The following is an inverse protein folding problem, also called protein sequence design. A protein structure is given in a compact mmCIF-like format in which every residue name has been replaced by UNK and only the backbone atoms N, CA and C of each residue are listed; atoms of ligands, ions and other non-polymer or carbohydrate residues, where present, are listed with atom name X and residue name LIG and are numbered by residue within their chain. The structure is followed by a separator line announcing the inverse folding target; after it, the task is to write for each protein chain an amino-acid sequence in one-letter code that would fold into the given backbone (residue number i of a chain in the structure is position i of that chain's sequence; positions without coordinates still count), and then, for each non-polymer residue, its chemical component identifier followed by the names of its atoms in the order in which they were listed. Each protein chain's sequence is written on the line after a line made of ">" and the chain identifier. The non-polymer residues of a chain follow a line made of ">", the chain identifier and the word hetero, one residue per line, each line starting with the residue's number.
data_IF_109234871654
#
_entry.id   IF_109234871654
#
_cell.length_a   1.000
_cell.length_b   1.000
_cell.length_c   1.000
_cell.angle_alpha   90.00
_cell.angle_beta   90.00
_cell.angle_gamma   90.00
#
_symmetry.space_group_name_H-M   'P 1'
#
loop_
_entity.id
_entity.type
_entity.pdbx_description
1 polymer ?
#
# COMPACT_ATOMS: atom_id res chain seq x y z
N UNK A 1 -10.23 47.57 36.54
CA UNK A 1 -10.73 48.09 35.19
C UNK A 1 -10.87 47.37 33.99
N UNK A 2 -12.20 46.87 33.86
CA UNK A 2 -12.48 46.58 32.54
C UNK A 2 -11.65 45.39 31.38
N UNK A 3 -11.88 43.64 31.31
CA UNK A 3 -12.62 44.24 29.79
C UNK A 3 -13.48 42.75 29.67
N UNK A 4 -14.73 42.51 30.33
CA UNK A 4 -15.61 41.82 29.78
C UNK A 4 -15.68 41.27 28.76
N UNK A 5 -15.53 39.93 28.00
CA UNK A 5 -15.97 39.29 26.35
C UNK A 5 -17.40 38.73 26.36
N UNK A 6 -17.99 39.41 25.15
CA UNK A 6 -19.27 39.08 25.22
C UNK A 6 -19.95 37.27 24.62
N UNK A 7 -20.42 36.75 25.43
CA UNK A 7 -21.31 35.72 25.29
C UNK A 7 -22.03 35.59 23.91
N UNK A 8 -21.71 35.12 22.50
CA UNK A 8 -22.86 34.90 21.60
C UNK A 8 -24.15 33.65 21.73
N UNK A 9 -24.97 33.75 21.69
CA UNK A 9 -26.46 33.17 21.46
C UNK A 9 -26.41 32.48 20.14
N UNK A 10 -26.37 31.55 20.26
CA UNK A 10 -27.49 30.99 19.17
C UNK A 10 -28.59 30.32 18.95
N UNK A 11 -29.86 31.15 18.50
CA UNK A 11 -31.24 30.60 18.50
C UNK A 11 -31.28 29.45 17.70
N UNK A 12 -32.44 28.85 18.36
CA UNK A 12 -33.34 27.59 17.81
C UNK A 12 -34.27 28.33 16.84
N UNK A 13 -34.38 27.77 15.81
CA UNK A 13 -35.40 27.82 15.07
C UNK A 13 -36.98 26.33 14.67
N UNK A 14 -37.78 26.51 14.90
CA UNK A 14 -38.84 25.67 14.82
C UNK A 14 -39.83 25.82 13.81
N UNK A 15 -39.94 24.86 13.41
CA UNK A 15 -41.61 24.11 12.55
C UNK A 15 -41.09 24.77 11.00
N UNK A 16 -42.52 24.72 10.15
CA UNK A 16 -43.31 23.66 10.48
C UNK A 16 -43.92 22.55 9.86
N UNK A 17 -45.08 21.97 10.50
CA UNK A 17 -45.91 20.50 9.81
C UNK A 17 -46.40 20.96 9.02
N UNK A 18 -46.58 20.07 7.58
CA UNK A 18 -47.43 19.75 6.65
C UNK A 18 -47.96 18.42 6.50
N UNK A 19 -49.13 18.50 6.34
CA UNK A 19 -50.30 16.43 6.04
C UNK A 19 -50.90 16.94 5.14
N UNK A 20 -51.27 15.41 4.43
CA UNK A 20 -52.57 15.49 3.69
C UNK A 20 -51.98 15.40 2.42
N UNK A 21 -53.11 14.92 1.33
CA UNK A 21 -53.67 14.02 1.05
C UNK A 21 -53.08 12.81 -0.38
N UNK A 22 -54.38 11.96 -0.91
CA UNK A 22 -54.81 11.08 -0.47
C UNK A 22 -55.03 9.49 -0.96
N UNK A 23 -55.32 8.79 -0.80
CA UNK A 23 -55.81 7.48 -1.32
C UNK A 23 -56.60 7.05 -2.83
N UNK A 24 -56.23 6.04 -3.45
CA UNK A 24 -57.68 5.16 -4.68
C UNK A 24 -56.62 5.58 -5.73
N UNK A 25 -56.97 4.63 -6.77
CA UNK A 25 -57.62 3.01 -6.58
C UNK A 25 -57.12 2.62 -8.08
N UNK A 26 -56.89 1.11 -8.07
CA UNK A 26 -57.03 0.62 -9.26
C UNK A 26 -58.29 0.69 -9.95
N UNK A 27 -58.68 0.30 -11.71
CA UNK A 27 -59.17 -1.14 -11.83
C UNK A 27 -58.52 -1.73 -12.73
N UNK A 28 -59.03 -2.74 -13.13
CA UNK A 28 -58.62 -3.79 -13.87
C UNK A 28 -59.22 -4.12 -15.38
N UNK A 29 -58.42 -5.01 -15.91
CA UNK A 29 -59.12 -5.49 -17.09
C UNK A 29 -59.07 -4.96 -18.40
N UNK A 30 -58.23 -5.53 -19.87
CA UNK A 30 -59.16 -6.94 -20.84
C UNK A 30 -58.12 -7.41 -21.50
N UNK A 31 -57.94 -8.49 -22.17
CA UNK A 31 -57.34 -9.43 -23.32
C UNK A 31 -57.56 -8.71 -24.68
N UNK A 32 -56.69 -8.92 -25.50
CA UNK A 32 -57.27 -9.52 -26.86
C UNK A 32 -55.77 -10.43 -27.32
N UNK A 33 -55.95 -11.32 -27.14
CA UNK A 33 -54.52 -12.33 -27.49
C UNK A 33 -54.69 -12.24 -29.66
N UNK A 34 -54.01 -12.09 -29.99
CA UNK A 34 -53.63 -12.36 -31.67
C UNK A 34 -52.41 -12.82 -31.70
N UNK A 35 -52.79 -14.37 -31.98
CA UNK A 35 -51.69 -15.28 -32.76
C UNK A 35 -51.46 -15.12 -33.98
N UNK A 36 -49.75 -14.66 -34.32
CA UNK A 36 -49.45 -14.68 -35.48
C UNK A 36 -47.73 -15.14 -35.20
N UNK A 37 -48.02 -16.05 -36.40
CA UNK A 37 -46.97 -17.14 -36.49
C UNK A 37 -45.51 -16.30 -36.79
N UNK A 38 -44.42 -17.51 -35.70
CA UNK A 38 -43.46 -17.65 -35.91
C UNK A 38 -42.58 -17.53 -37.38
N UNK A 39 -41.59 -16.11 -36.98
CA UNK A 39 -40.54 -16.25 -37.60
C UNK A 39 -39.33 -16.01 -36.65
N UNK A 40 -38.60 -17.15 -36.83
CA UNK A 40 -37.18 -17.75 -36.09
C UNK A 40 -36.43 -16.26 -36.35
N UNK A 41 -35.94 -15.43 -35.40
CA UNK A 41 -34.78 -14.71 -35.99
C UNK A 41 -33.90 -15.33 -36.00
N UNK A 42 -33.28 -15.85 -37.54
CA UNK A 42 -31.96 -16.45 -37.30
C UNK A 42 -31.01 -15.18 -37.00
N UNK A 43 -30.61 -14.88 -35.66
CA UNK A 43 -29.50 -14.06 -35.71
C UNK A 43 -29.41 -14.18 -34.14
N UNK A 44 -29.38 -15.28 -33.43
CA UNK A 44 -28.81 -15.29 -31.85
C UNK A 44 -27.32 -15.16 -32.46
N UNK A 45 -27.02 -13.92 -31.94
CA UNK A 45 -25.56 -13.69 -31.84
C UNK A 45 -25.28 -14.37 -30.25
N UNK A 46 -24.34 -15.67 -30.65
CA UNK A 46 -23.99 -16.28 -29.21
C UNK A 46 -23.02 -14.68 -28.81
N UNK A 47 -23.96 -13.50 -28.12
CA UNK A 47 -22.08 -13.13 -27.25
C UNK A 47 -21.44 -14.37 -26.82
N UNK A 48 -20.53 -14.69 -27.03
CA UNK A 48 -19.61 -15.01 -26.29
C UNK A 48 -18.67 -13.46 -25.88
N UNK A 49 -19.67 -13.17 -24.17
CA UNK A 49 -19.44 -12.42 -23.70
C UNK A 49 -17.87 -13.12 -22.69
N UNK A 50 -16.39 -13.37 -23.54
CA UNK A 50 -15.66 -13.10 -23.15
C UNK A 50 -15.66 -11.37 -23.14
N UNK A 51 -16.24 -10.83 -22.02
CA UNK A 51 -16.15 -10.05 -20.99
C UNK A 51 -14.50 -9.65 -21.35
N UNK A 52 -14.00 -9.03 -22.11
CA UNK A 52 -12.47 -8.89 -22.48
C UNK A 52 -12.47 -7.92 -20.79
N UNK A 53 -11.27 -8.91 -19.79
CA UNK A 53 -10.65 -8.20 -18.66
C UNK A 53 -10.46 -7.09 -19.04
N UNK A 54 -10.11 -5.71 -18.51
CA UNK A 54 -9.44 -4.82 -18.58
C UNK A 54 -7.75 -5.63 -18.74
N UNK A 55 -7.22 -5.04 -20.15
CA UNK A 55 -6.40 -6.16 -20.51
C UNK A 55 -5.35 -6.24 -19.62
N UNK A 56 -4.76 -7.00 -19.10
CA UNK A 56 -3.94 -6.89 -18.03
C UNK A 56 -2.40 -6.24 -18.43
N UNK A 57 -2.26 -5.98 -19.23
CA UNK A 57 -1.49 -5.40 -20.37
C UNK A 57 -1.76 -3.78 -19.18
N UNK A 58 -2.41 -3.21 -19.32
CA UNK A 58 -3.02 -1.48 -18.26
C UNK A 58 -2.94 -1.82 -17.22
N UNK A 59 -2.36 -2.82 -16.73
CA UNK A 59 -1.54 -2.72 -15.12
C UNK A 59 -0.23 -3.07 -14.82
N UNK A 60 0.44 -2.76 -16.20
CA UNK A 60 1.81 -3.13 -16.31
C UNK A 60 2.22 -4.27 -16.15
N UNK A 61 1.46 -5.36 -15.67
CA UNK A 61 2.04 -6.73 -15.09
C UNK A 61 2.18 -7.61 -16.07
N UNK A 62 3.26 -8.32 -16.35
CA UNK A 62 3.23 -9.72 -16.94
C UNK A 62 2.28 -10.42 -17.72
N UNK A 63 1.83 -10.48 -19.07
CA UNK A 63 0.89 -11.08 -19.57
C UNK A 63 0.63 -12.69 -19.33
N UNK A 64 1.27 -13.32 -18.05
CA UNK A 64 1.53 -14.24 -17.86
C UNK A 64 1.97 -14.94 -16.60
N UNK A 65 1.18 -14.08 -15.33
CA UNK A 65 1.47 -14.08 -14.27
C UNK A 65 1.68 -15.53 -13.96
N UNK A 66 2.48 -16.10 -12.80
CA UNK A 66 2.51 -17.47 -12.63
C UNK A 66 1.12 -17.92 -11.59
N UNK A 67 1.48 -19.32 -11.79
CA UNK A 67 -0.03 -19.93 -11.40
C UNK A 67 -0.41 -19.35 -10.07
N UNK A 68 0.42 -19.40 -9.03
CA UNK A 68 -0.19 -19.02 -7.22
C UNK A 68 0.09 -17.30 -7.38
N UNK A 69 -0.04 -16.73 -8.72
CA UNK A 69 0.25 -15.26 -8.84
C UNK A 69 -1.50 -14.60 -8.18
N UNK A 70 -1.75 -13.64 -7.43
CA UNK A 70 -3.51 -13.57 -7.69
C UNK A 70 -2.98 -11.94 -8.01
N UNK A 71 -4.33 -10.93 -8.81
CA UNK A 71 -3.99 -9.42 -9.04
C UNK A 71 -5.26 -9.42 -8.17
N UNK A 72 -5.12 -8.45 -7.34
CA UNK A 72 -6.42 -7.38 -7.17
C UNK A 72 -6.04 -6.23 -7.22
N UNK A 73 -7.34 -5.45 -8.43
CA UNK A 73 -7.44 -4.27 -8.59
C UNK A 73 -8.47 -3.87 -8.45
N UNK A 74 -8.07 -2.39 -7.54
CA UNK A 74 -8.89 -1.21 -6.88
C UNK A 74 -8.67 -0.21 -7.64
N UNK A 75 -9.86 0.55 -8.43
CA UNK A 75 -9.79 1.61 -9.10
C UNK A 75 -10.81 2.60 -8.43
N UNK A 76 -10.83 3.96 -8.46
CA UNK A 76 -11.94 4.93 -8.36
C UNK A 76 -13.04 5.19 -9.40
N UNK A 77 -14.02 5.40 -9.02
CA UNK A 77 -15.50 5.24 -9.91
C UNK A 77 -15.74 6.68 -9.25
N UNK A 78 -15.14 8.25 -9.60
CA UNK A 78 -15.35 9.06 -9.32
C UNK A 78 -14.91 9.55 -7.99
N UNK A 79 -14.92 10.60 -7.29
CA UNK A 79 -14.04 11.05 -6.13
C UNK A 79 -14.55 10.28 -4.54
N UNK A 80 -15.13 9.69 -4.30
CA UNK A 80 -15.62 8.98 -3.32
C UNK A 80 -16.12 7.67 -3.41
N UNK A 81 -15.94 7.04 -4.42
CA UNK A 81 -16.42 5.58 -5.01
C UNK A 81 -15.17 4.53 -5.26
N UNK A 82 -15.39 3.43 -5.39
CA UNK A 82 -14.08 2.59 -6.04
C UNK A 82 -14.67 1.02 -6.70
N UNK A 83 -14.41 0.65 -7.14
CA UNK A 83 -14.42 -0.97 -7.87
C UNK A 83 -13.48 -1.78 -7.63
N UNK A 84 -13.84 -2.92 -7.30
CA UNK A 84 -12.34 -3.56 -6.65
C UNK A 84 -12.93 -5.13 -8.26
N UNK A 85 -12.08 -5.71 -8.77
CA UNK A 85 -11.69 -6.86 -9.13
C UNK A 85 -10.66 -7.70 -8.83
N UNK A 86 -10.80 -9.13 -9.05
CA UNK A 86 -9.80 -10.23 -8.62
C UNK A 86 -10.03 -10.98 -9.81
N UNK A 87 -8.12 -11.02 -9.86
CA UNK A 87 -7.80 -12.60 -10.93
C UNK A 87 -6.79 -13.09 -10.79
N UNK A 88 -6.62 -14.68 -10.68
CA UNK A 88 -6.01 -15.79 -10.83
C UNK A 88 -6.22 -16.71 -12.25
N UNK A 89 -5.18 -17.42 -12.72
CA UNK A 89 -5.35 -18.15 -13.40
C UNK A 89 -6.50 -19.67 -13.19
N UNK A 90 -6.85 -19.47 -12.11
CA UNK A 90 -7.60 -20.42 -11.32
C UNK A 90 -9.03 -19.73 -11.21
N UNK A 91 -9.03 -18.62 -10.47
CA UNK A 91 -11.01 -18.62 -9.92
C UNK A 91 -10.24 -16.91 -10.42
N UNK A 92 -11.62 -15.86 -10.89
CA UNK A 92 -11.65 -14.39 -10.67
C UNK A 92 -12.49 -14.11 -9.72
N UNK A 93 -12.66 -12.97 -9.61
CA UNK A 93 -13.41 -12.15 -7.92
C UNK A 93 -14.73 -12.31 -8.43
N UNK A 94 -15.75 -11.89 -8.04
CA UNK A 94 -17.19 -11.99 -8.68
C UNK A 94 -16.88 -10.18 -9.03
N UNK A 95 -17.54 -9.58 -9.96
CA UNK A 95 -17.03 -8.13 -10.03
C UNK A 95 -18.81 -7.78 -9.13
N UNK A 96 -18.99 -6.58 -8.48
CA UNK A 96 -19.85 -5.76 -7.81
C UNK A 96 -20.22 -5.10 -8.90
N UNK A 97 -21.51 -5.16 -9.39
CA UNK A 97 -22.35 -4.40 -10.27
C UNK A 97 -22.52 -3.03 -10.07
N UNK A 98 -21.92 -2.83 -8.43
CA UNK A 98 -22.21 -1.03 -7.81
C UNK A 98 -20.87 -1.03 -7.29
N UNK A 99 -20.31 -0.14 -7.48
CA UNK A 99 -19.15 0.93 -7.13
C UNK A 99 -19.37 1.27 -5.67
N UNK A 100 -18.27 0.88 -4.79
CA UNK A 100 -18.12 0.56 -3.29
C UNK A 100 -17.99 2.16 -2.49
N UNK A 101 -18.26 2.97 -1.73
CA UNK A 101 -18.35 4.60 -1.43
C UNK A 101 -16.70 3.76 -0.31
N UNK A 102 -16.01 5.00 -0.88
CA UNK A 102 -14.55 5.13 0.41
C UNK A 102 -14.92 4.94 1.49
N UNK A 103 -14.10 3.69 2.26
CA UNK A 103 -14.53 3.43 3.63
C UNK A 103 -13.58 4.12 4.64
N UNK A 104 -14.51 4.75 5.65
CA UNK A 104 -14.10 5.82 6.80
C UNK A 104 -12.16 4.90 7.58
N UNK A 105 -11.53 4.24 6.53
CA UNK A 105 -10.28 3.73 6.84
C UNK A 105 -8.93 4.52 6.92
N UNK A 106 -9.35 5.83 6.89
CA UNK A 106 -7.95 6.53 6.88
C UNK A 106 -6.89 6.28 8.07
N UNK A 107 -5.82 5.50 7.50
CA UNK A 107 -5.08 5.82 8.51
C UNK A 107 -3.58 6.89 8.72
N UNK A 108 -4.30 7.79 7.69
CA UNK A 108 -3.42 8.95 7.91
C UNK A 108 -3.13 9.56 8.87
N UNK A 109 -4.11 9.58 10.09
CA UNK A 109 -4.59 10.01 11.36
C UNK A 109 -3.01 9.36 12.51
N UNK A 110 -2.42 10.07 13.10
CA UNK A 110 -1.50 9.27 13.90
C UNK A 110 -2.41 8.35 15.36
N UNK A 111 -2.09 7.89 15.37
CA UNK A 111 -2.48 6.44 16.45
C UNK A 111 -2.28 6.95 17.88
N UNK A 112 -2.93 8.12 18.59
CA UNK A 112 -2.82 9.00 19.70
C UNK A 112 -3.41 8.19 21.12
N UNK A 113 -3.86 6.99 20.50
CA UNK A 113 -4.23 6.12 22.06
C UNK A 113 -4.97 4.69 21.56
N UNK A 114 -5.06 4.03 22.71
CA UNK A 114 -5.59 2.46 23.17
C UNK A 114 -6.93 2.56 21.97
N UNK A 115 -7.82 3.65 21.99
CA UNK A 115 -9.37 3.76 21.80
C UNK A 115 -8.82 3.91 20.22
N UNK A 116 -8.07 4.76 19.86
CA UNK A 116 -7.99 4.41 17.73
C UNK A 116 -7.35 3.72 17.45
N UNK A 117 -6.55 2.82 18.44
CA UNK A 117 -5.97 1.53 17.61
C UNK A 117 -7.23 0.70 17.42
N UNK A 118 -7.93 0.54 18.77
CA UNK A 118 -8.93 -0.14 18.55
C UNK A 118 -9.90 -0.18 17.65
N UNK A 119 -9.96 1.33 17.15
CA UNK A 119 -11.11 1.98 16.37
C UNK A 119 -10.65 1.51 14.81
N UNK A 120 -9.64 1.69 14.69
CA UNK A 120 -8.73 1.18 13.20
C UNK A 120 -9.01 -0.45 13.21
N UNK A 121 -8.92 -1.20 14.58
CA UNK A 121 -8.92 -2.47 14.29
C UNK A 121 -10.03 -3.09 14.07
N UNK A 122 -11.32 -2.97 14.55
CA UNK A 122 -12.86 -2.72 14.59
C UNK A 122 -13.33 -2.44 13.11
N UNK A 123 -12.93 -1.21 12.96
CA UNK A 123 -13.43 -0.82 11.09
C UNK A 123 -12.85 -1.10 9.98
N UNK A 124 -11.53 -1.91 10.22
CA UNK A 124 -10.89 -3.13 9.35
C UNK A 124 -11.71 -4.23 9.91
N UNK A 125 -12.26 -5.08 10.82
CA UNK A 125 -12.91 -6.07 10.66
C UNK A 125 -14.68 -5.63 10.08
N UNK A 126 -14.93 -4.96 10.14
CA UNK A 126 -15.98 -4.34 9.37
C UNK A 126 -16.36 -4.04 8.34
N UNK A 127 -15.14 -3.47 7.82
CA UNK A 127 -14.52 -3.52 6.63
C UNK A 127 -15.03 -5.32 5.20
N UNK A 128 -14.17 -5.64 6.19
CA UNK A 128 -13.57 -7.23 5.55
C UNK A 128 -15.05 -7.84 5.62
N UNK A 129 -15.67 -8.10 7.35
CA UNK A 129 -17.13 -8.59 6.79
C UNK A 129 -17.62 -8.00 5.27
N UNK A 130 -18.25 -6.65 5.07
CA UNK A 130 -18.98 -5.97 4.01
C UNK A 130 -18.27 -6.69 2.62
N UNK A 131 -17.02 -6.68 2.78
CA UNK A 131 -16.21 -7.41 1.55
C UNK A 131 -15.97 -8.97 1.87
N UNK A 132 -17.15 -9.95 2.73
CA UNK A 132 -17.13 -11.26 2.38
C UNK A 132 -16.56 -11.68 0.99
N UNK A 133 -17.41 -11.08 -0.43
CA UNK A 133 -17.04 -11.91 -1.61
C UNK A 133 -15.36 -12.23 -1.69
N UNK A 134 -14.75 -10.86 -1.42
CA UNK A 134 -13.44 -10.56 -1.76
C UNK A 134 -12.92 -11.65 -0.89
N UNK A 135 -12.69 -12.02 0.22
CA UNK A 135 -11.98 -12.77 1.60
C UNK A 135 -12.20 -14.17 1.24
N UNK A 136 -13.41 -14.22 1.15
CA UNK A 136 -13.88 -16.13 0.34
C UNK A 136 -13.29 -15.92 -0.78
N UNK A 137 -12.83 -15.43 -1.76
CA UNK A 137 -12.24 -15.37 -3.28
C UNK A 137 -10.57 -15.42 -2.47
N UNK A 138 -10.08 -14.61 -1.48
CA UNK A 138 -8.83 -14.81 -1.58
C UNK A 138 -8.35 -16.00 -0.03
N UNK A 139 -9.68 -16.66 0.79
CA UNK A 139 -9.17 -17.75 1.03
C UNK A 139 -9.19 -19.52 -0.24
N UNK A 140 -9.88 -18.85 -0.60
CA UNK A 140 -10.27 -19.68 -1.93
C UNK A 140 -9.11 -20.17 -2.78
N UNK A 141 -8.26 -19.00 -2.90
CA UNK A 141 -6.65 -19.19 -3.67
C UNK A 141 -6.10 -19.49 -2.67
N UNK A 142 -5.94 -19.21 -1.59
CA UNK A 142 -5.00 -19.49 -0.43
C UNK A 142 -5.46 -21.65 -0.21
N UNK A 143 -6.52 -21.60 0.13
CA UNK A 143 -6.73 -23.30 0.11
C UNK A 143 -6.07 -24.33 -1.42
N UNK A 144 -5.88 -23.57 -2.41
CA UNK A 144 -5.57 -24.09 -3.47
C UNK A 144 -3.98 -23.98 -3.36
N UNK A 145 -3.39 -22.76 -3.41
CA UNK A 145 -2.21 -22.81 -3.47
C UNK A 145 -0.62 -22.67 -2.15
N UNK A 146 -1.91 -22.82 -0.86
CA UNK A 146 -1.08 -22.44 0.27
C UNK A 146 -0.25 -21.29 0.53
N UNK A 147 0.88 -21.66 1.31
CA UNK A 147 2.02 -20.31 1.64
C UNK A 147 2.61 -19.90 0.34
N UNK A 148 2.16 -20.76 -0.65
CA UNK A 148 2.80 -20.02 -1.81
C UNK A 148 2.29 -19.00 -2.94
N UNK A 149 0.97 -19.01 -1.78
CA UNK A 149 0.01 -17.53 -3.04
C UNK A 149 0.66 -16.36 -2.55
N UNK A 150 0.78 -15.16 -3.63
CA UNK A 150 1.19 -14.27 -3.54
C UNK A 150 0.04 -13.43 -4.31
N UNK A 151 -0.34 -12.32 -3.63
CA UNK A 151 -0.98 -11.35 -4.33
C UNK A 151 -0.71 -9.77 -4.55
N UNK A 152 -0.65 -9.67 -5.92
CA UNK A 152 -0.54 -8.60 -6.12
C UNK A 152 -1.73 -7.51 -5.70
N UNK A 153 -1.49 -6.19 -5.50
CA UNK A 153 -2.18 -5.02 -5.07
C UNK A 153 -1.86 -4.08 -6.04
N UNK A 154 -2.71 -3.95 -6.77
CA UNK A 154 -2.87 -2.36 -7.66
C UNK A 154 -3.83 -1.48 -7.45
N UNK A 155 -3.39 -0.42 -6.40
CA UNK A 155 -4.20 0.22 -6.11
C UNK A 155 -4.22 1.66 -6.31
N UNK A 156 -5.37 1.97 -7.23
CA UNK A 156 -5.44 3.09 -7.84
C UNK A 156 -6.16 4.52 -7.57
N UNK A 157 -6.72 3.88 -5.89
CA UNK A 157 -7.45 4.40 -5.14
C UNK A 157 -6.57 5.59 -4.47
N UNK A 158 -6.77 6.95 -3.56
CA UNK A 158 -6.09 7.92 -2.58
C UNK A 158 -6.59 7.12 -1.74
N UNK A 159 -7.28 6.00 -1.42
CA UNK A 159 -8.05 5.88 -0.04
C UNK A 159 -6.91 5.28 1.07
N UNK A 160 -5.80 4.48 0.87
CA UNK A 160 -4.50 4.35 1.28
C UNK A 160 -5.10 3.23 2.25
N UNK A 161 -6.05 2.27 1.77
CA UNK A 161 -6.69 1.36 2.50
C UNK A 161 -5.68 0.48 2.89
N UNK A 162 -5.15 -0.34 4.49
CA UNK A 162 -4.09 -1.48 4.40
C UNK A 162 -4.80 -2.73 4.26
N UNK A 163 -4.98 -3.08 2.69
CA UNK A 163 -4.88 -4.15 2.47
C UNK A 163 -4.73 -5.44 3.17
N UNK A 164 -3.73 -5.35 3.07
CA UNK A 164 -3.11 -6.51 4.20
C UNK A 164 -3.30 -6.56 5.26
N UNK A 165 -3.98 -5.68 6.14
CA UNK A 165 -5.17 -6.10 7.47
C UNK A 165 -6.29 -6.85 7.51
N UNK A 166 -6.92 -6.80 6.25
CA UNK A 166 -8.36 -7.40 5.77
C UNK A 166 -8.10 -8.69 6.69
N UNK A 167 -9.37 -8.90 7.23
CA UNK A 167 -9.44 -10.35 8.45
C UNK A 167 -10.20 -11.02 7.23
N UNK A 168 -9.74 -12.11 7.10
CA UNK A 168 -9.85 -13.50 6.41
C UNK A 168 -11.00 -14.11 8.07
N UNK A 169 -12.34 -14.10 7.78
CA UNK A 169 -13.14 -14.53 8.88
C UNK A 169 -13.14 -15.56 9.10
N UNK A 170 -12.66 -16.64 9.48
CA UNK A 170 -12.23 -18.26 9.80
C UNK A 170 -13.85 -18.80 9.97
N UNK A 171 -13.53 -20.22 8.98
CA UNK A 171 -14.47 -20.99 8.72
C UNK A 171 -15.09 -21.47 10.09
N UNK A 172 -14.12 -21.51 11.12
CA UNK A 172 -14.56 -22.06 12.50
C UNK A 172 -14.65 -21.34 13.44
N UNK A 173 -15.59 -20.98 14.13
CA UNK A 173 -15.61 -19.74 15.06
C UNK A 173 -14.74 -19.42 16.31
N UNK A 174 -13.80 -20.51 16.39
CA UNK A 174 -12.77 -21.16 17.25
C UNK A 174 -11.43 -20.72 16.95
N UNK A 175 -11.13 -19.98 15.66
CA UNK A 175 -9.92 -19.93 14.92
C UNK A 175 -9.66 -18.79 15.42
N UNK A 176 -8.46 -18.42 15.76
CA UNK A 176 -8.01 -16.78 15.56
C UNK A 176 -8.05 -16.42 14.44
N UNK A 177 -8.22 -14.88 14.41
CA UNK A 177 -8.36 -13.58 13.17
C UNK A 177 -7.27 -14.27 12.05
N UNK A 178 -7.22 -14.05 10.73
CA UNK A 178 -6.30 -14.37 10.70
C UNK A 178 -6.30 -13.19 9.16
N UNK A 179 -5.49 -12.49 9.09
CA UNK A 179 -5.16 -11.59 8.34
C UNK A 179 -4.19 -11.63 6.87
N UNK A 180 -4.71 -10.97 5.81
CA UNK A 180 -4.07 -11.31 4.25
C UNK A 180 -2.49 -10.71 4.50
N UNK A 181 -2.07 -10.19 5.17
CA UNK A 181 -0.40 -9.69 5.58
C UNK A 181 -0.16 -10.54 5.64
N UNK A 182 -0.39 -11.31 7.10
CA UNK A 182 1.00 -12.38 7.77
C UNK A 182 0.56 -13.99 7.48
N UNK A 183 -0.42 -13.89 6.08
CA UNK A 183 -0.62 -15.37 5.90
C UNK A 183 -0.73 -15.76 4.24
N UNK A 184 -0.28 -14.54 3.32
CA UNK A 184 -0.24 -14.50 2.08
C UNK A 184 0.93 -13.49 1.65
N UNK A 185 2.09 -13.98 0.59
CA UNK A 185 2.92 -12.64 0.23
C UNK A 185 2.01 -11.47 -0.53
N UNK A 186 2.33 -10.31 0.23
CA UNK A 186 1.48 -9.35 -0.40
C UNK A 186 2.82 -8.73 -1.28
N UNK A 187 2.09 -7.86 -2.32
CA UNK A 187 3.14 -6.58 -2.67
C UNK A 187 1.69 -5.71 -3.25
N UNK A 188 2.45 -4.54 -3.41
CA UNK A 188 1.86 -3.52 -4.05
C UNK A 188 2.57 -3.05 -5.65
N UNK A 189 1.62 -3.14 -6.10
CA UNK A 189 2.39 -2.63 -7.94
C UNK A 189 1.49 -1.17 -8.54
N UNK A 190 1.56 -0.54 -9.22
CA UNK A 190 1.65 0.49 -9.99
C UNK A 190 2.13 0.95 -11.69
N UNK A 191 1.48 1.58 -12.11
CA UNK A 191 1.82 1.95 -13.41
C UNK A 191 3.00 3.56 -13.14
N UNK A 192 4.03 2.78 -13.46
CA UNK A 192 5.58 3.59 -13.17
C UNK A 192 6.03 3.99 -14.17
N UNK A 193 6.34 5.19 -14.80
CA UNK A 193 7.04 6.08 -15.65
C UNK A 193 8.20 5.26 -16.17
N UNK A 194 8.94 4.80 -17.48
CA UNK A 194 9.81 4.11 -17.52
C UNK A 194 10.80 5.33 -18.44
N UNK A 195 11.56 6.08 -17.46
CA UNK A 195 12.09 7.20 -18.17
C UNK A 195 13.36 6.65 -18.99
N UNK A 196 13.89 5.20 -19.10
CA UNK A 196 15.02 4.98 -19.79
C UNK A 196 14.85 5.24 -21.68
N UNK A 197 15.97 5.75 -21.82
CA UNK A 197 15.84 6.43 -23.54
C UNK A 197 15.94 5.30 -24.04
N UNK A 198 16.03 4.12 -23.95
CA UNK A 198 16.25 2.69 -24.52
C UNK A 198 15.11 1.99 -24.88
N UNK A 199 14.20 2.07 -24.21
CA UNK A 199 13.07 1.53 -23.97
C UNK A 199 11.84 1.72 -24.87
N UNK A 200 11.03 1.17 -26.04
CA UNK A 200 9.91 1.55 -26.27
C UNK A 200 8.14 1.33 -25.37
N UNK A 201 8.56 0.59 -24.02
CA UNK A 201 7.28 0.92 -23.52
C UNK A 201 7.25 1.92 -22.61
N UNK A 202 5.97 2.78 -22.38
CA UNK A 202 6.59 3.92 -21.71
C UNK A 202 6.07 3.85 -20.10
N UNK A 203 6.10 2.47 -19.45
CA UNK A 203 5.87 2.16 -18.13
C UNK A 203 6.73 0.88 -17.63
N UNK A 204 7.06 0.97 -16.21
CA UNK A 204 7.97 -0.34 -16.18
C UNK A 204 7.06 -1.55 -15.84
N UNK A 205 7.33 -2.76 -16.18
CA UNK A 205 6.54 -3.90 -16.30
C UNK A 205 7.10 -4.99 -14.93
N UNK A 206 5.80 -5.14 -14.01
CA UNK A 206 6.04 -5.97 -13.10
C UNK A 206 6.56 -7.56 -13.98
N UNK A 207 7.18 -8.24 -13.77
CA UNK A 207 7.63 -9.38 -14.07
C UNK A 207 8.24 -9.93 -13.06
N UNK A 208 7.33 -11.27 -12.43
CA UNK A 208 7.69 -11.37 -11.56
C UNK A 208 8.39 -12.44 -11.37
N UNK A 209 9.58 -12.37 -10.89
CA UNK A 209 11.01 -14.03 -11.59
C UNK A 209 11.88 -13.95 -10.24
N UNK A 210 12.87 -14.98 -9.91
CA UNK A 210 13.89 -14.34 -8.67
C UNK A 210 15.06 -13.67 -9.32
N UNK A 211 14.90 -12.87 -8.80
CA UNK A 211 16.03 -11.64 -8.40
C UNK A 211 16.97 -11.52 -7.40
N UNK A 212 17.97 -10.85 -7.22
CA UNK A 212 18.64 -10.84 -6.33
C UNK A 212 19.40 -9.47 -5.95
N UNK A 213 19.25 -8.83 -5.13
CA UNK A 213 19.90 -7.73 -4.96
C UNK A 213 21.26 -7.48 -3.82
N UNK A 214 22.75 -7.48 -4.66
CA UNK A 214 23.68 -7.59 -3.95
C UNK A 214 24.50 -6.30 -4.16
N UNK A 215 25.55 -6.11 -2.77
CA UNK A 215 26.21 -4.97 -2.54
C UNK A 215 25.92 -4.51 -1.02
N UNK A 216 26.29 -2.96 -0.95
CA UNK A 216 26.78 -2.48 0.37
C UNK A 216 25.32 -2.11 0.85
N UNK A 217 24.89 -1.57 2.15
CA UNK A 217 23.92 -1.34 3.47
C UNK A 217 24.43 0.13 3.55
N UNK A 218 23.64 1.25 2.70
CA UNK A 218 23.90 2.56 3.20
C UNK A 218 22.48 3.25 3.81
N UNK A 219 23.05 4.07 4.87
CA UNK A 219 22.10 4.38 5.50
C UNK A 219 22.21 5.92 5.94
N UNK A 220 21.05 6.74 5.85
CA UNK A 220 20.67 8.11 6.64
C UNK A 220 19.91 7.94 7.76
N UNK A 221 20.37 8.40 8.71
CA UNK A 221 19.57 8.08 10.05
C UNK A 221 19.45 10.14 10.37
N UNK A 222 18.35 10.10 11.03
CA UNK A 222 18.21 11.47 11.69
C UNK A 222 17.67 11.49 12.80
N UNK A 223 18.88 11.97 13.60
CA UNK A 223 19.10 11.82 14.61
C UNK A 223 18.24 12.06 15.94
N UNK A 224 17.47 13.20 15.62
CA UNK A 224 16.13 13.38 16.12
C UNK A 224 14.75 12.47 16.75
N UNK A 225 15.47 11.28 15.85
CA UNK A 225 14.11 10.07 16.06
C UNK A 225 14.84 9.25 17.49
N UNK A 226 16.04 9.41 18.03
CA UNK A 226 16.65 8.29 18.89
C UNK A 226 16.84 6.89 18.54
N UNK A 227 17.29 7.03 17.61
CA UNK A 227 17.67 6.00 16.25
C UNK A 227 18.76 5.36 17.03
N UNK A 228 19.19 4.83 18.56
CA UNK A 228 19.98 4.03 18.60
C UNK A 228 20.15 2.91 18.43
N UNK A 229 18.88 2.22 18.33
CA UNK A 229 18.57 0.33 17.99
C UNK A 229 18.75 0.36 16.75
N UNK A 230 18.86 1.32 15.83
CA UNK A 230 18.78 1.27 14.50
C UNK A 230 20.06 1.41 13.94
N UNK A 231 20.99 2.62 14.44
CA UNK A 231 22.49 2.71 14.14
C UNK A 231 23.03 1.60 14.64
N UNK A 232 22.42 0.98 15.93
CA UNK A 232 23.27 -0.74 16.31
C UNK A 232 22.97 -1.81 15.02
N UNK A 233 22.05 -2.11 14.97
CA UNK A 233 21.72 -3.15 13.70
C UNK A 233 22.12 -2.82 12.35
N UNK A 234 22.47 -1.73 12.17
CA UNK A 234 23.01 -0.93 10.93
C UNK A 234 24.58 -1.56 10.82
N UNK A 235 25.15 -0.90 12.13
CA UNK A 235 26.88 -1.10 12.17
C UNK A 235 26.59 -2.37 12.30
N UNK A 236 25.94 -3.53 12.97
CA UNK A 236 26.20 -5.00 12.53
C UNK A 236 25.74 -5.70 11.43
N UNK A 237 25.31 -4.89 10.65
CA UNK A 237 25.50 -5.04 9.02
C UNK A 237 26.39 -4.52 8.16
N UNK A 238 27.27 -3.52 8.61
CA UNK A 238 28.45 -3.22 8.10
C UNK A 238 28.16 -2.20 7.32
N UNK A 239 26.77 -1.64 7.32
CA UNK A 239 26.21 -0.35 6.60
C UNK A 239 27.10 1.29 6.62
N UNK A 240 27.41 1.84 5.80
CA UNK A 240 27.73 3.12 5.49
C UNK A 240 26.64 3.86 6.04
N UNK A 241 26.89 4.74 7.53
CA UNK A 241 25.80 5.25 7.85
C UNK A 241 26.07 6.93 7.68
N UNK A 242 25.39 7.58 7.28
CA UNK A 242 25.04 8.85 7.47
C UNK A 242 24.37 9.89 8.37
N UNK A 243 25.01 10.24 9.10
CA UNK A 243 24.63 10.67 10.44
C UNK A 243 23.54 12.65 10.31
N UNK A 244 22.57 12.97 10.28
CA UNK A 244 22.04 14.13 10.23
C UNK A 244 22.85 15.26 10.71
N UNK A 245 23.42 14.62 12.06
CA UNK A 245 24.54 16.04 12.59
C UNK A 245 25.45 15.99 11.86
N UNK A 246 26.17 15.45 11.12
CA UNK A 246 27.44 15.46 10.12
C UNK A 246 27.44 15.94 9.03
N UNK A 247 26.17 15.47 8.20
CA UNK A 247 25.79 15.21 6.89
C UNK A 247 24.51 15.79 6.84
N UNK A 248 24.14 16.63 5.53
CA UNK A 248 23.06 17.10 5.09
C UNK A 248 22.18 15.99 4.47
N UNK A 249 21.29 15.68 4.43
CA UNK A 249 20.29 14.51 3.61
C UNK A 249 20.67 15.09 2.26
N UNK A 250 21.01 16.23 1.69
CA UNK A 250 21.33 16.61 0.18
C UNK A 250 22.98 15.89 -0.29
N UNK A 251 23.98 15.35 0.82
CA UNK A 251 25.02 15.10 0.69
C UNK A 251 24.71 13.62 0.70
N UNK A 252 24.14 13.00 1.68
CA UNK A 252 23.31 11.45 1.23
C UNK A 252 22.74 11.11 -0.34
N UNK A 253 21.70 11.87 -0.55
CA UNK A 253 21.23 12.24 -1.88
C UNK A 253 22.30 12.53 -3.05
N UNK A 254 23.25 12.89 -2.80
CA UNK A 254 24.50 13.09 -3.48
C UNK A 254 25.22 11.78 -3.81
N UNK A 255 25.57 11.12 -2.37
CA UNK A 255 26.45 10.01 -2.39
C UNK A 255 25.42 8.94 -3.63
N UNK A 256 24.35 8.92 -2.70
CA UNK A 256 23.54 8.12 -3.75
C UNK A 256 23.04 7.97 -5.34
N UNK A 257 24.09 9.64 -5.85
CA UNK A 257 23.89 9.78 -7.22
C UNK A 257 25.41 9.04 -8.20
N UNK A 258 26.08 9.22 -7.12
CA UNK A 258 27.82 8.74 -7.50
C UNK A 258 27.87 7.15 -7.88
N UNK A 259 28.40 6.96 -9.34
CA UNK A 259 28.50 6.20 -9.67
C UNK A 259 29.59 4.96 -9.20
N UNK A 260 29.81 5.31 -7.89
CA UNK A 260 30.96 4.14 -7.25
C UNK A 260 30.78 3.02 -6.52
N UNK A 261 29.41 2.96 -6.19
CA UNK A 261 28.98 1.97 -5.14
C UNK A 261 27.60 1.04 -5.64
N UNK A 262 27.89 -0.11 -5.70
CA UNK A 262 26.55 -0.96 -5.85
C UNK A 262 25.65 -0.96 -4.24
N UNK A 263 24.74 -0.44 -4.07
CA UNK A 263 24.19 -0.32 -3.02
C UNK A 263 23.00 -0.94 -3.65
N UNK A 264 22.85 -2.31 -2.63
CA UNK A 264 21.86 -3.32 -2.62
C UNK A 264 21.01 -3.13 -1.08
N UNK A 265 20.87 -2.34 -0.48
CA UNK A 265 20.02 -2.17 0.60
C UNK A 265 20.17 -0.06 0.91
N UNK A 266 19.53 0.47 0.56
CA UNK A 266 19.16 1.88 1.14
C UNK A 266 18.42 2.21 2.26
N UNK A 267 19.06 2.74 3.53
CA UNK A 267 17.71 2.66 4.72
C UNK A 267 17.61 4.28 5.01
N UNK A 268 16.56 4.73 5.35
CA UNK A 268 16.23 5.96 5.43
C UNK A 268 15.44 6.50 6.87
N UNK A 269 15.66 6.76 7.50
CA UNK A 269 15.04 7.21 9.28
C UNK A 269 15.06 8.43 9.48
N UNK A 270 13.31 9.06 9.18
CA UNK A 270 12.98 10.69 8.89
C UNK A 270 11.75 10.56 9.49
N UNK A 271 12.24 11.90 9.67
CA UNK A 271 10.02 12.83 9.35
C UNK A 271 9.06 11.94 8.32
N UNK A 272 8.38 12.04 7.61
CA UNK A 272 7.55 12.24 6.52
C UNK A 272 6.75 13.06 6.76
N UNK A 273 6.80 14.32 5.77
CA UNK A 273 5.97 15.24 5.34
C UNK A 273 4.92 14.96 4.15
N UNK A 274 3.54 15.15 4.06
CA UNK A 274 2.88 15.16 3.23
C UNK A 274 1.98 16.50 3.54
N UNK A 275 1.71 16.62 2.21
CA UNK A 275 0.74 17.19 1.56
C UNK A 275 0.11 17.53 0.81
N UNK A 276 -0.86 18.28 -0.03
CA UNK A 276 -1.94 18.42 -0.92
C UNK A 276 -1.26 18.27 -2.42
N UNK A 277 0.33 18.59 -2.21
CA UNK A 277 0.41 18.64 -4.14
C UNK A 277 2.44 18.11 -3.81
N UNK A 278 2.69 17.52 -5.08
CA UNK A 278 4.08 17.45 -4.84
C UNK A 278 5.25 18.04 -4.25
N UNK A 279 5.16 19.19 -4.05
CA UNK A 279 5.93 20.38 -3.93
C UNK A 279 6.21 20.34 -2.13
N UNK A 280 4.62 19.85 -1.22
CA UNK A 280 4.64 19.50 0.19
C UNK A 280 4.96 18.33 0.53
N UNK A 281 5.70 17.53 -0.14
CA UNK A 281 6.02 15.84 0.05
C UNK A 281 7.54 16.24 -0.42
N UNK A 282 7.83 15.81 1.45
CA UNK A 282 9.53 15.56 2.05
C UNK A 282 10.03 14.68 3.32
N UNK A 283 11.02 13.97 3.14
CA UNK A 283 11.35 13.38 4.00
C UNK A 283 12.77 14.10 4.52
N UNK A 284 12.98 14.18 6.21
CA UNK A 284 13.63 14.66 6.78
C UNK A 284 13.34 15.31 8.25
N UNK A 285 14.36 16.09 8.42
CA UNK A 285 14.28 17.01 9.65
C UNK A 285 12.75 17.59 10.08
N UNK A 286 12.52 17.62 11.00
CA UNK A 286 11.16 18.83 11.92
C UNK A 286 12.04 20.19 11.83
N UNK A 287 13.07 20.23 12.36
CA UNK A 287 13.74 21.48 12.95
C UNK A 287 14.61 22.25 11.71
N UNK A 288 14.98 21.26 10.92
CA UNK A 288 16.12 21.95 9.55
C UNK A 288 15.48 21.12 8.66
N UNK A 289 15.32 22.60 7.23
CA UNK A 289 14.75 22.42 6.30
C UNK A 289 15.90 22.27 5.17
N UNK A 290 17.31 22.61 5.26
CA UNK A 290 18.00 21.97 4.61
C UNK A 290 18.22 20.55 4.42
N UNK A 291 17.67 19.95 5.76
CA UNK A 291 17.83 18.15 6.08
C UNK A 291 16.26 17.99 5.64
N UNK A 292 15.66 18.39 4.86
CA UNK A 292 14.77 17.67 3.94
C UNK A 292 15.08 17.35 2.63
N UNK A 293 14.74 16.17 2.05
CA UNK A 293 14.95 15.84 0.73
C UNK A 293 13.17 15.68 0.25
N UNK A 294 12.98 16.78 -0.56
CA UNK A 294 11.73 17.08 -1.54
C UNK A 294 11.14 16.22 -2.42
N UNK A 295 10.03 15.30 -2.62
CA UNK A 295 9.86 14.59 -3.49
C UNK A 295 10.65 15.54 -4.69
N UNK A 296 9.95 16.86 -5.20
CA UNK A 296 10.63 17.42 -6.52
C UNK A 296 12.43 17.23 -6.62
N UNK A 297 13.12 17.13 -5.64
CA UNK A 297 14.27 17.39 -5.75
C UNK A 297 15.05 15.71 -6.59
N UNK A 298 14.25 14.63 -6.32
CA UNK A 298 14.21 13.04 -6.92
C UNK A 298 14.23 13.43 -8.19
N UNK A 299 13.25 13.85 -8.45
CA UNK A 299 12.65 14.61 -9.84
C UNK A 299 13.83 15.26 -10.81
N UNK A 300 14.71 16.22 -10.18
CA UNK A 300 15.64 17.23 -10.62
C UNK A 300 16.87 16.61 -10.95
N UNK A 301 16.94 15.58 -9.68
CA UNK A 301 18.34 14.86 -9.60
C UNK A 301 18.02 13.07 -9.51
N UNK A 302 17.92 12.66 -10.69
CA UNK A 302 17.55 10.92 -10.40
C UNK A 302 18.42 10.52 -9.40
N UNK A 303 18.38 9.78 -9.08
CA UNK A 303 19.75 8.47 -8.54
C UNK A 303 19.89 8.10 -9.86
N UNK A 304 21.08 7.11 -9.44
CA UNK A 304 21.90 6.23 -10.10
C UNK A 304 22.38 4.87 -9.47
N UNK A 305 21.19 4.32 -8.88
CA UNK A 305 21.15 3.09 -8.35
C UNK A 305 21.81 2.44 -9.25
N UNK A 306 23.64 2.08 -9.02
CA UNK A 306 24.26 1.45 -10.12
C UNK A 306 23.26 0.32 -10.79
N UNK A 307 23.00 0.52 -12.10
CA UNK A 307 22.02 -0.54 -13.16
C UNK A 307 22.70 -2.03 -12.55
N UNK A 308 23.72 -2.46 -11.89
CA UNK A 308 24.10 -3.37 -11.57
C UNK A 308 23.54 -3.95 -10.31
N UNK A 309 23.21 -3.57 -9.37
CA UNK A 309 22.84 -3.87 -7.72
C UNK A 309 21.13 -3.79 -7.69
N UNK A 310 20.68 -3.05 -8.44
CA UNK A 310 19.09 -3.20 -8.35
C UNK A 310 18.69 -3.88 -6.67
N UNK A 311 18.79 -2.67 -5.87
CA UNK A 311 18.24 -2.51 -4.85
C UNK A 311 17.55 -2.40 -4.20
N UNK A 312 17.16 -2.36 -2.54
CA UNK A 312 15.86 -1.73 -2.15
C UNK A 312 16.01 -0.93 -1.10
N UNK A 313 15.12 0.14 -1.34
CA UNK A 313 15.21 1.37 -0.37
C UNK A 313 14.19 0.98 0.33
N UNK A 314 14.32 1.34 2.27
CA UNK A 314 13.43 0.99 3.04
C UNK A 314 13.46 2.91 3.92
N UNK A 315 12.47 3.01 3.64
CA UNK A 315 12.07 4.80 3.90
C UNK A 315 11.31 4.62 5.06
N UNK A 316 11.62 4.61 6.47
CA UNK A 316 11.44 4.46 7.83
C UNK A 316 10.61 6.00 8.25
N UNK A 317 10.03 6.79 7.40
CA UNK A 317 9.33 7.54 7.80
C UNK A 317 7.69 7.77 7.40
N UNK A 318 6.90 8.51 8.33
CA UNK A 318 5.38 8.33 8.37
C UNK A 318 5.09 9.01 6.74
N UNK A 319 4.02 8.21 6.78
CA UNK A 319 2.99 8.33 5.25
C UNK A 319 4.49 8.33 3.67
N UNK A 320 5.41 7.96 4.16
CA UNK A 320 6.16 7.82 2.87
C UNK A 320 5.90 6.81 1.87
N UNK A 321 4.83 6.34 1.55
CA UNK A 321 3.97 5.19 0.60
C UNK A 321 2.64 6.48 -0.03
N UNK A 322 2.49 7.32 0.78
CA UNK A 322 1.40 7.77 0.64
C UNK A 322 1.60 8.36 -0.86
N UNK A 323 0.34 8.73 -2.26
CA UNK A 323 0.23 9.10 -3.04
C UNK A 323 -0.67 10.78 -3.18
N UNK A 324 0.04 11.50 -3.97
CA UNK A 324 -0.34 13.05 -4.18
C UNK A 324 -1.11 12.94 -5.78
N UNK A 325 -1.88 13.12 -6.10
CA UNK A 325 -2.23 13.68 -8.06
C UNK A 325 -1.45 14.24 -7.94
N UNK A 326 -0.72 14.14 -9.37
CA UNK A 326 0.15 14.93 -10.41
C UNK A 326 -1.25 15.87 -10.91
N UNK A 327 -1.09 17.70 -10.70
CA UNK A 327 -1.98 18.29 -11.51
C UNK A 327 -1.86 18.14 -12.76
N UNK A 328 -0.63 18.22 -13.26
CA UNK A 328 0.29 18.46 -15.02
C UNK A 328 0.29 16.99 -15.45
N UNK A 329 0.14 16.08 -14.72
CA UNK A 329 0.33 14.60 -15.90
C UNK A 329 -1.11 14.35 -15.77
N UNK A 330 -1.64 13.36 -16.77
CA UNK A 330 -2.83 12.64 -17.27
C UNK A 330 -3.76 12.30 -15.96
N UNK A 331 -4.92 12.51 -15.54
CA UNK A 331 -5.65 12.73 -14.34
C UNK A 331 -5.42 11.71 -13.43
N UNK A 332 -4.65 10.80 -13.52
CA UNK A 332 -5.23 9.45 -12.90
C UNK A 332 -3.34 9.09 -12.56
N UNK A 333 -2.10 9.66 -12.78
CA UNK A 333 -1.25 9.49 -12.19
C UNK A 333 -0.85 9.93 -11.10
N UNK A 334 -0.18 9.32 -10.08
CA UNK A 334 0.15 10.10 -8.84
C UNK A 334 1.90 9.70 -8.78
N UNK A 335 2.25 10.99 -7.68
CA UNK A 335 3.81 10.64 -7.46
C UNK A 335 3.74 10.37 -5.91
N UNK A 336 4.67 9.49 -5.31
CA UNK A 336 5.37 9.64 -4.29
C UNK A 336 6.99 9.17 -4.15
N UNK A 337 7.13 8.88 -3.07
CA UNK A 337 8.96 8.40 -2.95
C UNK A 337 9.02 7.16 -3.90
N UNK A 338 8.19 6.37 -3.28
CA UNK A 338 7.82 4.81 -3.82
C UNK A 338 8.07 5.13 -5.41
N UNK A 339 7.50 5.54 -6.25
CA UNK A 339 7.44 5.55 -7.36
C UNK A 339 8.50 6.05 -8.71
N UNK A 340 9.06 7.14 -7.48
CA UNK A 340 10.07 8.08 -8.08
C UNK A 340 11.75 7.06 -7.82
N UNK A 341 11.97 5.92 -6.76
CA UNK A 341 12.97 4.90 -6.03
C UNK A 341 12.96 3.94 -7.76
N UNK A 342 11.01 3.99 -7.41
CA UNK A 342 11.47 2.51 -8.66
C UNK A 342 11.41 2.68 -9.94
N UNK A 343 10.84 4.00 -10.70
CA UNK A 343 11.58 4.84 -11.58
C UNK A 343 13.01 5.02 -11.96
N UNK A 344 13.66 4.82 -10.85
CA UNK A 344 15.26 4.73 -10.76
C UNK A 344 15.72 3.56 -11.14
N UNK A 345 15.27 2.63 -11.17
CA UNK A 345 15.54 1.47 -11.27
C UNK A 345 16.13 0.66 -10.02
N UNK A 346 15.81 0.61 -8.51
CA UNK A 346 15.36 0.10 -7.53
C UNK A 346 14.45 -1.34 -7.79
N UNK A 347 14.53 -2.33 -7.18
CA UNK A 347 13.46 -3.88 -7.34
C UNK A 347 12.88 -3.71 -6.44
N UNK A 348 12.69 -2.80 -5.48
CA UNK A 348 11.30 -2.42 -4.67
C UNK A 348 12.04 -1.18 -3.66
N UNK A 349 10.53 -0.75 -3.20
CA UNK A 349 10.39 0.01 -2.11
C UNK A 349 9.83 -0.49 -0.77
N UNK A 350 10.25 -0.14 -0.14
CA UNK A 350 9.56 -0.43 1.79
C UNK A 350 9.24 0.96 2.50
N UNK A 351 7.85 1.32 2.61
CA UNK A 351 7.21 2.43 3.20
C UNK A 351 5.95 2.58 4.02
N UNK A 352 5.64 3.31 4.52
CA UNK A 352 4.58 3.79 5.31
C UNK A 352 3.30 4.08 4.82
N UNK A 353 2.31 3.70 4.66
CA UNK A 353 0.78 4.36 4.08
C UNK A 353 0.51 5.69 5.18
N UNK A 354 0.67 5.06 6.54
CA UNK A 354 0.72 6.20 7.71
C UNK A 354 1.47 7.07 8.53
N UNK A 355 0.85 7.65 9.26
CA UNK A 355 1.94 7.80 10.38
C UNK A 355 2.08 6.44 11.57
N UNK A 356 3.66 6.48 11.49
CA UNK A 356 4.12 5.65 12.43
C UNK A 356 4.34 6.05 13.73
N UNK A 357 4.63 5.13 15.21
CA UNK A 357 4.83 5.54 15.99
C UNK A 357 6.39 5.54 16.39
N UNK A 358 7.04 6.48 16.51
CA UNK A 358 8.56 6.40 16.71
C UNK A 358 9.49 5.04 17.21
N UNK A 359 8.79 4.40 19.14
CA UNK A 359 9.62 3.72 19.35
C UNK A 359 9.19 2.42 18.35
N UNK A 360 8.26 2.30 18.14
CA UNK A 360 7.80 0.65 17.42
C UNK A 360 8.46 0.92 15.72
N UNK A 361 8.02 2.20 14.59
CA UNK A 361 9.17 2.00 13.83
C UNK A 361 10.45 1.33 13.91
N UNK A 362 11.07 1.70 14.80
CA UNK A 362 12.59 1.69 15.40
C UNK A 362 12.33 0.18 15.75
N UNK A 363 11.98 -0.43 16.44
CA UNK A 363 11.80 -1.64 16.38
C UNK A 363 11.29 -2.10 15.35
N UNK A 364 10.53 -1.93 14.63
CA UNK A 364 10.22 -3.07 13.45
C UNK A 364 11.14 -2.49 12.60
N UNK A 365 11.82 -1.35 12.12
CA UNK A 365 13.16 -1.51 11.58
C UNK A 365 14.10 -2.25 11.65
N UNK A 366 14.31 -2.50 13.01
CA UNK A 366 15.87 -2.98 13.43
C UNK A 366 15.11 -5.12 13.22
N UNK A 367 13.98 -5.33 14.06
CA UNK A 367 13.77 -6.69 12.99
C UNK A 367 13.39 -6.83 11.69
N UNK A 368 13.25 -6.15 10.89
CA UNK A 368 13.52 -6.59 9.84
C UNK A 368 15.13 -6.26 9.04
N UNK A 369 15.95 -5.52 9.48
CA UNK A 369 17.28 -5.60 9.47
C UNK A 369 18.05 -7.02 9.70
N UNK A 370 17.38 -7.30 11.06
CA UNK A 370 17.63 -8.71 11.43
C UNK A 370 17.56 -9.77 10.64
N UNK A 371 16.20 -10.01 10.19
CA UNK A 371 15.41 -10.82 9.17
C UNK A 371 16.36 -10.66 7.84
N UNK A 372 16.59 -9.81 7.40
CA UNK A 372 17.64 -9.90 5.83
C UNK A 372 18.70 -10.46 6.41
N UNK A 373 19.37 -10.33 7.53
CA UNK A 373 20.82 -11.07 8.07
C UNK A 373 20.64 -12.29 8.34
N UNK A 374 19.74 -13.05 8.64
CA UNK A 374 19.33 -14.04 9.10
C UNK A 374 18.68 -15.33 7.89
N UNK A 375 17.77 -14.21 7.37
CA UNK A 375 17.18 -15.35 6.27
C UNK A 375 17.36 -14.54 4.80
N UNK A 376 18.54 -14.85 4.28
CA UNK A 376 19.39 -14.20 3.20
C UNK A 376 18.52 -14.94 1.71
N UNK A 377 17.63 -16.28 1.82
CA UNK A 377 17.23 -16.09 0.93
C UNK A 377 15.87 -16.22 0.87
N UNK A 378 15.11 -15.23 1.35
CA UNK A 378 13.84 -14.98 1.72
C UNK A 378 13.27 -13.86 0.56
N UNK A 379 12.49 -14.05 -0.09
CA UNK A 379 12.05 -12.65 -0.73
C UNK A 379 12.03 -11.48 -0.02
N UNK A 380 11.92 -9.80 0.19
CA UNK A 380 11.82 -9.01 0.91
C UNK A 380 10.27 -8.67 0.97
N UNK A 381 9.43 -9.49 0.61
CA UNK A 381 7.89 -9.81 0.56
C UNK A 381 7.11 -10.65 1.30
N UNK A 382 8.11 -11.46 1.53
CA UNK A 382 7.86 -13.15 2.61
C UNK A 382 8.74 -12.66 4.06
N UNK A 383 9.73 -11.67 3.78
CA UNK A 383 9.90 -11.46 5.30
C UNK A 383 8.64 -10.24 6.03
N UNK A 384 8.01 -9.05 4.88
CA UNK A 384 7.07 -8.55 5.78
C UNK A 384 6.02 -9.75 6.31
N UNK A 385 5.69 -10.64 5.41
CA UNK A 385 4.79 -11.79 5.91
C UNK A 385 5.36 -12.33 7.36
N UNK A 386 6.66 -12.61 7.50
CA UNK A 386 6.92 -12.57 8.83
C UNK A 386 6.51 -11.91 9.88
N UNK A 387 7.06 -10.68 9.59
CA UNK A 387 7.11 -9.96 10.47
C UNK A 387 4.88 -9.58 10.88
N UNK A 388 4.62 -9.64 10.16
CA UNK A 388 3.46 -9.63 10.45
C UNK A 388 2.23 -10.56 10.96
N UNK A 389 3.04 -12.29 10.94
CA UNK A 389 2.84 -12.92 11.46
C UNK A 389 2.76 -13.02 12.64
N UNK A 390 4.16 -12.77 13.16
CA UNK A 390 4.76 -12.31 14.24
C UNK A 390 3.81 -11.08 15.31
N UNK A 391 3.45 -10.09 14.82
CA UNK A 391 2.30 -9.02 15.43
C UNK A 391 1.63 -9.20 15.17
N UNK A 392 0.80 -10.22 14.29
CA UNK A 392 -0.58 -11.31 14.91
C UNK A 392 -0.27 -11.98 16.06
N UNK A 393 0.60 -13.00 16.19
CA UNK A 393 0.61 -14.05 17.20
C UNK A 393 0.94 -12.86 18.85
N UNK A 394 1.64 -11.90 18.83
CA UNK A 394 1.33 -10.79 20.01
C UNK A 394 0.68 -10.44 20.01
N UNK A 395 -0.42 -9.89 19.21
CA UNK A 395 -1.75 -9.35 19.59
C UNK A 395 -2.74 -10.35 20.69
N UNK A 396 -2.68 -11.43 20.47
CA UNK A 396 -3.53 -12.22 21.86
C UNK A 396 -4.56 -12.27 21.87
N UNK A 397 -5.45 -12.76 22.61
CA UNK A 397 -7.11 -12.72 22.52
C UNK A 397 -7.76 -11.33 23.37
N UNK A 398 -6.83 -10.84 24.36
CA UNK A 398 -6.77 -9.62 25.17
C UNK A 398 -6.02 -8.84 25.11
N UNK A 399 -5.65 -8.23 23.94
CA UNK A 399 -4.40 -7.60 23.56
C UNK A 399 -4.54 -5.78 24.39
N UNK A 400 -3.09 -5.96 24.95
CA UNK A 400 -2.73 -4.60 25.41
C UNK A 400 -2.75 -3.62 24.47
N UNK A 401 -3.32 -1.72 24.95
CA UNK A 401 -2.77 -0.75 23.84
C UNK A 401 -1.40 -1.37 23.17
N UNK A 402 -0.35 -1.46 23.79
CA UNK A 402 0.93 -1.68 23.14
C UNK A 402 1.05 -2.71 22.39
N UNK A 403 0.45 -3.85 22.03
CA UNK A 403 0.13 -5.12 21.55
C UNK A 403 -0.61 -4.21 20.11
N UNK A 404 -2.17 -3.60 20.39
CA UNK A 404 -2.68 -2.90 19.41
C UNK A 404 -1.88 -2.17 18.29
N UNK A 405 -0.98 -0.77 19.11
CA UNK A 405 -0.43 0.00 18.43
C UNK A 405 1.04 -1.16 17.37
N UNK A 406 1.74 -1.85 18.25
CA UNK A 406 2.27 -2.81 17.56
C UNK A 406 1.57 -3.32 16.28
N UNK A 407 0.48 -4.14 16.22
CA UNK A 407 -0.02 -4.81 15.57
C UNK A 407 -0.47 -3.65 14.18
N UNK A 408 -0.97 -2.54 14.78
CA UNK A 408 -1.52 -1.80 13.50
C UNK A 408 -0.17 -0.82 12.86
N UNK A 409 0.50 -0.81 13.12
CA UNK A 409 1.63 -0.12 12.84
C UNK A 409 2.37 -0.83 11.80
N UNK A 410 2.81 -2.00 12.12
CA UNK A 410 3.28 -3.15 11.53
C UNK A 410 2.92 -3.72 10.42
N UNK A 411 1.72 -3.16 10.09
CA UNK A 411 0.63 -3.26 8.62
C UNK A 411 0.93 -2.53 8.23
N UNK A 412 1.47 -1.17 8.91
CA UNK A 412 1.83 0.32 7.69
C UNK A 412 2.60 -0.02 6.71
N UNK A 413 3.61 -1.07 6.97
CA UNK A 413 5.05 -1.13 6.39
C UNK A 413 4.29 -1.59 4.95
N UNK A 414 4.31 -0.96 4.01
CA UNK A 414 3.89 -1.60 2.82
C UNK A 414 5.27 -2.01 1.75
N UNK A 415 5.12 -3.19 0.93
CA UNK A 415 6.26 -3.17 0.13
C UNK A 415 5.82 -3.21 -1.45
N UNK A 416 6.53 -1.87 -2.23
CA UNK A 416 5.81 -1.97 -3.75
C UNK A 416 7.48 -2.68 -4.43
N UNK A 417 6.62 -4.05 -5.70
CA UNK A 417 8.57 -4.12 -6.38
C UNK A 417 8.07 -5.29 -6.91
N UNK A 418 9.02 -6.02 -6.84
CA UNK A 418 9.13 -7.63 -7.18
C UNK A 418 8.91 -8.28 -5.97
N UNK A 419 7.97 -9.24 -6.20
CA UNK A 419 7.65 -10.51 -5.03
C UNK A 419 8.11 -11.31 -4.71
N UNK A 420 9.60 -11.38 -6.09
CA UNK A 420 10.54 -12.55 -5.74
C UNK A 420 12.01 -11.81 -5.60
N UNK A 421 12.13 -10.97 -5.53
CA UNK A 421 13.58 -10.19 -4.71
C UNK A 421 14.03 -10.47 -3.53
N UNK A 422 14.91 -11.06 -3.69
CA UNK A 422 15.87 -11.32 -2.39
C UNK A 422 16.99 -10.41 -2.36
N UNK A 423 16.88 -10.22 -0.93
CA UNK A 423 18.35 -8.96 -0.65
C UNK A 423 19.19 -9.71 0.02
N UNK A 424 20.15 -9.81 -0.55
CA UNK A 424 21.50 -10.54 -0.21
C UNK A 424 22.37 -9.41 0.62
N UNK A 425 22.69 -9.27 1.80
CA UNK A 425 23.77 -8.15 2.19
C UNK A 425 24.96 -9.50 2.60
N UNK A 426 26.00 -9.00 1.39
CA UNK A 426 27.10 -9.16 2.14
C UNK A 426 27.89 -8.67 2.97
N UNK A 427 28.72 -9.24 3.86
CA UNK A 427 29.74 -7.65 4.89
C UNK A 427 30.58 -8.19 4.16
N UNK A 428 31.15 -6.68 3.36
CA UNK A 428 31.76 -6.21 2.89
C UNK A 428 33.51 -6.35 3.65
N UNK A 429 34.17 -7.34 2.41
CA UNK A 429 34.83 -8.12 2.05
C UNK A 429 34.81 -9.80 2.74
N UNK A 430 34.67 -10.25 1.05
CA UNK A 430 35.16 -11.22 0.44
C UNK A 430 36.71 -11.05 -0.53
#
# INVERSE_FOLDING_TARGET
>A
MMADKPKLRQRATSGPKGVSQPKNSLPESKETAKRTKELTPKGTVILTEEEELPEIKELCITTKPPKNMAILHIFTDGKNKYNIWGVNSYKKLEKKRQPENKPHLSLAVPINGKDDAKNIKNNMKEFSDLNSPLTKWIMSLRDKFGENLCLVIVDYTNFEIPWEMLELTPFKAQSPPQYIGALITTVRWRNINNDSVDSCDPFLVLDPKHEYSYGIAVAYVLEELQVEKEIKALTDLRAEIYHSRQYEMKHFHTYLHSDNADHSFVYISSHGFFGNSPDEIAIGSQKDKEQQLKLNDLVKHPLNPGRKSQGIVFINACHSAREVSDPVQCHSYRKNFIELFLRQGVRGVIGTLGAVNNDVASDFACELIQEFSQSSDLPVAALLKKLRSKAVENLGDEPTSEQLKFFINTFMYVYYGNPMTVLRLTPSGK
#
